data_IF_874853844544
#
_entry.id   IF_874853844544
#
_cell.length_a   1.000
_cell.length_b   1.000
_cell.length_c   1.000
_cell.angle_alpha   90.00
_cell.angle_beta   90.00
_cell.angle_gamma   90.00
#
_symmetry.space_group_name_H-M   'P 1'
#
loop_
_entity.id
_entity.type
_entity.pdbx_description
1 polymer ?
#
# COMPACT_ATOMS: atom_id res chain seq x y z
N UNK A 1 39.99 4.65 12.80
CA UNK A 1 38.66 4.75 12.70
C UNK A 1 38.48 5.65 11.25
N UNK A 2 38.02 5.10 10.24
CA UNK A 2 37.64 6.05 8.80
C UNK A 2 36.37 5.97 8.89
N UNK A 3 35.89 7.22 8.90
CA UNK A 3 34.42 7.76 8.42
C UNK A 3 34.16 6.91 7.17
N UNK A 4 32.29 6.54 7.34
CA UNK A 4 32.15 5.90 6.03
C UNK A 4 31.50 7.08 5.09
N UNK A 5 31.75 6.95 4.12
CA UNK A 5 31.68 7.97 2.83
C UNK A 5 30.34 8.59 3.24
N UNK A 6 29.50 8.46 3.96
CA UNK A 6 28.25 9.36 4.13
C UNK A 6 27.90 9.53 5.44
N UNK A 7 28.80 9.59 6.05
CA UNK A 7 28.65 9.85 7.92
C UNK A 7 28.80 11.60 7.65
N UNK A 8 27.77 12.49 7.88
CA UNK A 8 27.64 13.93 8.93
C UNK A 8 28.56 14.09 9.65
N UNK A 9 29.63 15.02 9.25
CA UNK A 9 30.78 15.93 10.31
C UNK A 9 30.29 17.27 10.24
N UNK A 10 29.88 17.52 11.84
CA UNK A 10 30.35 18.91 12.21
C UNK A 10 30.96 19.48 12.94
N UNK A 11 31.62 20.32 12.75
CA UNK A 11 32.95 21.25 13.44
C UNK A 11 32.42 22.31 14.28
N UNK A 12 32.52 22.50 15.73
CA UNK A 12 31.82 24.00 16.44
C UNK A 12 32.98 24.15 17.13
N UNK A 13 33.45 25.39 17.44
CA UNK A 13 34.28 26.25 18.38
C UNK A 13 33.48 26.59 19.88
N UNK A 14 33.59 25.75 20.80
CA UNK A 14 33.04 26.46 22.02
C UNK A 14 34.28 26.47 23.62
N UNK A 15 34.64 27.75 24.22
CA UNK A 15 35.51 27.73 24.56
C UNK A 15 36.71 27.77 24.54
N UNK A 16 36.92 27.86 23.11
CA UNK A 16 38.72 27.81 22.41
C UNK A 16 38.87 26.36 22.38
N UNK A 17 38.13 25.19 22.53
CA UNK A 17 37.91 23.78 22.28
C UNK A 17 37.37 23.65 20.81
N UNK A 18 38.01 22.80 19.79
CA UNK A 18 37.72 22.48 19.01
C UNK A 18 36.30 20.99 19.29
N UNK A 19 35.39 20.58 19.20
CA UNK A 19 33.95 20.12 18.97
C UNK A 19 33.82 19.61 17.99
N UNK A 20 34.33 18.17 17.84
CA UNK A 20 33.60 17.32 16.02
C UNK A 20 32.32 16.12 16.34
N UNK A 21 31.99 16.56 15.73
CA UNK A 21 30.70 15.75 16.05
C UNK A 21 30.16 14.81 14.88
N UNK A 22 30.14 13.39 14.86
CA UNK A 22 29.68 12.50 14.04
C UNK A 22 28.46 11.76 13.95
N UNK A 23 27.86 12.21 13.07
CA UNK A 23 26.63 11.37 13.22
C UNK A 23 26.95 10.56 11.97
N UNK A 24 26.73 9.01 12.10
CA UNK A 24 26.29 7.93 11.36
C UNK A 24 25.31 7.69 10.67
N UNK A 25 25.41 7.88 9.27
CA UNK A 25 24.42 7.53 8.04
C UNK A 25 24.78 6.25 7.41
N UNK A 26 23.47 5.48 7.63
CA UNK A 26 23.59 4.18 7.25
C UNK A 26 22.27 4.32 6.05
N UNK A 27 22.42 3.24 4.88
CA UNK A 27 21.35 3.04 3.88
C UNK A 27 21.01 1.44 3.90
N UNK A 28 19.47 1.26 4.16
CA UNK A 28 18.74 -0.28 4.35
C UNK A 28 18.08 -0.23 2.81
N UNK A 29 18.26 -1.51 2.53
CA UNK A 29 16.87 -2.01 1.45
C UNK A 29 16.03 -2.50 2.58
N UNK A 30 14.46 -2.30 3.03
CA UNK A 30 13.96 -3.16 3.59
C UNK A 30 12.30 -3.10 2.83
N UNK A 31 11.69 -4.42 2.77
CA UNK A 31 10.54 -4.68 2.03
C UNK A 31 9.47 -5.32 2.99
N UNK A 32 8.30 -4.69 2.44
CA UNK A 32 7.17 -4.69 3.50
C UNK A 32 6.09 -5.92 2.14
N UNK A 33 5.38 -6.84 3.08
CA UNK A 33 4.24 -7.03 2.49
C UNK A 33 3.41 -7.26 2.69
N UNK A 34 1.99 -6.14 1.73
CA UNK A 34 0.56 -5.41 2.25
C UNK A 34 -0.15 -6.45 1.37
N UNK A 35 -1.22 -6.50 2.18
CA UNK A 35 -2.63 -6.96 1.42
C UNK A 35 -3.10 -6.10 0.44
N UNK A 36 -3.48 -6.26 -0.55
CA UNK A 36 -4.18 -5.62 -1.74
C UNK A 36 -5.59 -6.38 -1.60
N UNK A 37 -6.95 -5.52 -1.31
CA UNK A 37 -8.08 -5.44 -1.23
C UNK A 37 -8.73 -6.11 -3.05
N UNK A 38 -9.64 -7.00 -2.50
CA UNK A 38 -10.14 -7.37 -4.06
C UNK A 38 -11.27 -6.57 -4.29
N UNK A 39 -11.54 -6.10 -5.68
CA UNK A 39 -12.91 -5.35 -5.85
C UNK A 39 -13.82 -5.89 -5.79
N UNK A 40 -15.43 -5.22 -5.71
CA UNK A 40 -17.01 -5.81 -6.29
C UNK A 40 -17.31 -5.44 -7.81
N UNK A 41 -17.98 -6.89 -8.14
CA UNK A 41 -18.49 -6.44 -9.51
C UNK A 41 -19.74 -7.29 -9.71
N UNK A 42 -20.85 -6.45 -9.59
CA UNK A 42 -22.28 -6.93 -9.91
C UNK A 42 -22.73 -6.74 -11.31
N UNK A 43 -23.23 -8.12 -11.42
CA UNK A 43 -23.81 -8.38 -13.08
C UNK A 43 -24.81 -8.66 -12.83
N UNK A 44 -26.14 -8.42 -13.83
CA UNK A 44 -27.29 -8.42 -14.01
C UNK A 44 -27.18 -9.94 -14.53
N UNK A 45 -28.14 -10.98 -13.72
CA UNK A 45 -28.37 -12.34 -14.32
C UNK A 45 -30.00 -12.52 -14.43
N UNK A 46 -30.39 -12.52 -15.37
CA UNK A 46 -31.82 -13.11 -15.94
C UNK A 46 -32.62 -14.45 -15.41
N UNK A 47 -31.64 -15.16 -14.72
CA UNK A 47 -32.20 -16.71 -14.85
C UNK A 47 -32.38 -16.58 -13.09
N UNK A 48 -31.85 -15.58 -12.24
CA UNK A 48 -32.36 -14.71 -10.76
C UNK A 48 -33.38 -14.31 -10.74
N UNK A 49 -34.29 -14.40 -9.26
CA UNK A 49 -35.62 -13.69 -8.96
C UNK A 49 -35.34 -12.51 -9.07
N UNK A 50 -35.93 -11.60 -8.99
CA UNK A 50 -35.87 -10.17 -8.98
C UNK A 50 -35.95 -9.40 -7.78
N UNK A 51 -34.63 -9.02 -7.74
CA UNK A 51 -33.69 -8.49 -6.32
C UNK A 51 -33.20 -9.73 -5.46
N UNK A 52 -32.95 -11.16 -6.41
CA UNK A 52 -31.87 -11.70 -5.39
C UNK A 52 -31.10 -11.58 -5.96
N UNK A 53 -29.45 -12.19 -5.32
CA UNK A 53 -28.19 -11.59 -4.88
C UNK A 53 -27.31 -13.07 -4.77
N UNK A 54 -26.71 -13.36 -5.77
CA UNK A 54 -25.66 -14.91 -5.60
C UNK A 54 -24.52 -14.24 -5.99
N UNK A 55 -23.56 -14.40 -5.15
CA UNK A 55 -22.07 -14.60 -4.86
C UNK A 55 -21.85 -15.69 -6.79
N UNK A 56 -21.06 -15.51 -7.45
CA UNK A 56 -20.62 -16.29 -8.56
C UNK A 56 -19.45 -16.73 -8.67
N UNK A 57 -18.64 -15.28 -7.83
CA UNK A 57 -16.83 -15.87 -7.51
C UNK A 57 -16.78 -14.80 -6.43
N UNK A 58 -16.40 -15.99 -5.56
CA UNK A 58 -15.38 -15.11 -4.19
C UNK A 58 -14.42 -14.72 -4.47
N UNK A 59 -14.25 -13.13 -3.67
CA UNK A 59 -13.08 -12.22 -3.68
C UNK A 59 -12.24 -12.83 -3.01
N UNK A 60 -10.78 -12.82 -3.46
CA UNK A 60 -9.37 -13.32 -2.81
C UNK A 60 -8.86 -11.97 -3.06
N UNK A 61 -8.20 -11.42 -1.68
CA UNK A 61 -7.38 -10.35 -1.49
C UNK A 61 -6.21 -10.80 -1.79
N UNK A 62 -5.55 -9.82 -2.69
CA UNK A 62 -4.16 -9.84 -3.11
C UNK A 62 -3.06 -9.49 -2.25
N UNK A 63 -1.88 -9.78 -2.97
CA UNK A 63 -0.33 -8.75 -1.87
C UNK A 63 0.76 -8.09 -2.73
N UNK A 64 0.99 -7.08 -2.29
CA UNK A 64 1.97 -6.32 -3.19
C UNK A 64 3.15 -6.26 -1.77
N UNK A 65 4.59 -6.70 -2.79
CA UNK A 65 5.29 -6.18 -1.72
C UNK A 65 5.85 -4.75 -2.59
N UNK A 66 6.13 -3.70 -1.27
CA UNK A 66 7.15 -2.53 -1.28
C UNK A 66 8.31 -3.08 -0.35
N UNK A 67 9.49 -2.11 -1.81
CA UNK A 67 10.48 -2.18 -1.02
C UNK A 67 11.04 -0.69 -1.22
N UNK A 68 11.74 -0.42 -0.24
CA UNK A 68 12.15 1.01 0.81
C UNK A 68 13.35 1.06 0.68
N UNK A 69 14.17 2.01 0.40
CA UNK A 69 15.36 2.27 0.97
C UNK A 69 15.05 3.39 2.21
N UNK A 70 16.07 2.91 2.94
CA UNK A 70 15.59 3.49 4.49
C UNK A 70 16.76 4.11 5.13
N UNK A 71 16.91 5.32 5.34
CA UNK A 71 18.14 5.92 6.13
C UNK A 71 18.24 6.07 7.48
N UNK A 72 19.03 5.45 8.45
CA UNK A 72 19.69 5.42 9.39
C UNK A 72 20.36 6.76 9.68
N UNK A 73 19.83 7.88 10.61
CA UNK A 73 20.77 8.39 11.46
C UNK A 73 21.14 7.40 13.03
N UNK A 74 22.29 7.47 13.23
CA UNK A 74 23.04 7.19 14.46
C UNK A 74 22.49 5.59 14.78
N UNK A 75 21.50 4.92 13.94
CA UNK A 75 21.01 3.66 14.05
C UNK A 75 19.60 3.80 14.15
N UNK A 76 19.22 5.02 14.50
CA UNK A 76 17.33 5.18 14.36
C UNK A 76 17.29 6.04 12.90
N UNK A 77 15.79 5.68 12.71
CA UNK A 77 15.00 6.07 11.53
C UNK A 77 15.09 7.19 10.81
N UNK A 78 15.71 7.80 9.99
CA UNK A 78 15.84 9.28 9.46
C UNK A 78 14.89 9.65 8.11
N UNK A 79 14.48 8.61 7.70
CA UNK A 79 13.85 8.77 6.43
C UNK A 79 13.55 7.29 5.45
N UNK A 80 12.69 7.35 5.28
CA UNK A 80 12.57 5.99 4.27
C UNK A 80 11.62 6.47 2.94
N UNK A 81 12.13 5.56 1.40
CA UNK A 81 11.84 6.08 0.05
C UNK A 81 10.95 5.00 -0.41
N UNK A 82 9.78 4.63 -0.85
CA UNK A 82 9.26 3.60 -1.40
C UNK A 82 10.35 3.76 -2.70
N UNK A 83 10.93 2.48 -2.86
CA UNK A 83 12.07 2.29 -4.44
C UNK A 83 10.90 1.51 -5.84
N UNK A 84 10.92 0.70 -5.19
CA UNK A 84 9.90 -0.28 -6.06
C UNK A 84 8.39 -1.16 -5.21
N UNK A 85 7.48 -1.17 -6.23
CA UNK A 85 6.02 -1.81 -5.70
C UNK A 85 5.87 -3.62 -6.91
N UNK A 86 5.86 -4.99 -6.43
CA UNK A 86 5.61 -5.54 -7.19
C UNK A 86 4.68 -6.56 -6.31
N UNK A 87 3.42 -6.84 -7.13
CA UNK A 87 2.51 -7.70 -7.43
C UNK A 87 2.94 -9.36 -7.12
N UNK A 88 2.47 -9.54 -5.65
CA UNK A 88 3.23 -10.99 -5.66
C UNK A 88 2.06 -11.85 -5.99
N UNK A 89 0.95 -11.37 -5.88
CA UNK A 89 -0.66 -12.01 -6.19
C UNK A 89 -1.70 -10.89 -6.39
N UNK A 90 -1.94 -11.18 -7.73
CA UNK A 90 -3.03 -10.06 -7.84
C UNK A 90 -4.55 -10.38 -7.21
N UNK A 91 -5.48 -9.51 -6.72
CA UNK A 91 -6.46 -9.66 -5.80
C UNK A 91 -7.56 -9.84 -7.35
N UNK A 92 -8.23 -11.48 -6.78
CA UNK A 92 -9.29 -11.68 -7.62
C UNK A 92 -10.65 -10.93 -6.81
N UNK A 93 -11.69 -10.51 -8.14
CA UNK A 93 -12.74 -10.07 -7.83
C UNK A 93 -13.77 -10.24 -7.38
N UNK A 94 -14.63 -10.24 -6.25
CA UNK A 94 -16.22 -10.84 -5.98
C UNK A 94 -16.81 -10.58 -7.21
N UNK A 95 -17.63 -11.36 -7.59
CA UNK A 95 -18.56 -11.21 -8.32
C UNK A 95 -20.57 -11.74 -7.82
N UNK A 96 -21.18 -10.15 -8.02
CA UNK A 96 -21.84 -10.88 -7.46
C UNK A 96 -23.42 -10.16 -8.48
N UNK A 97 -24.03 -11.71 -8.53
CA UNK A 97 -24.99 -11.92 -9.86
C UNK A 97 -26.38 -11.14 -8.74
N UNK A 98 -27.27 -10.69 -9.45
CA UNK A 98 -27.91 -9.68 -9.45
C UNK A 98 -29.17 -9.86 -10.41
N UNK A 99 -30.11 -10.61 -9.72
CA UNK A 99 -31.76 -10.70 -10.54
C UNK A 99 -32.29 -8.93 -11.49
N UNK A 100 -32.72 -9.50 -12.55
CA UNK A 100 -32.82 -8.05 -12.63
C UNK A 100 -34.63 -7.19 -12.13
N UNK A 101 -34.09 -6.70 -11.94
CA UNK A 101 -35.08 -6.13 -10.93
C UNK A 101 -36.41 -5.77 -11.67
N UNK A 102 -37.79 -5.74 -11.82
CA UNK A 102 -39.32 -5.53 -12.57
C UNK A 102 -38.94 -4.01 -13.14
N UNK A 103 -39.21 -3.56 -13.79
CA UNK A 103 -39.55 -1.75 -14.30
C UNK A 103 -40.83 -1.58 -13.04
N UNK A 104 -40.39 -0.56 -12.35
CA UNK A 104 -41.37 -0.02 -11.84
C UNK A 104 -42.46 0.19 -12.45
N UNK A 105 -44.00 0.28 -12.04
CA UNK A 105 -44.99 0.59 -12.83
C UNK A 105 -45.00 2.25 -12.91
N UNK A 106 -45.17 2.49 -14.22
CA UNK A 106 -45.13 3.79 -14.42
C UNK A 106 -46.36 4.53 -13.52
N UNK A 107 -45.93 5.92 -12.71
CA UNK A 107 -47.11 6.17 -12.44
C UNK A 107 -48.20 6.70 -13.40
N UNK A 108 -49.35 5.83 -13.35
CA UNK A 108 -50.58 6.70 -13.89
C UNK A 108 -50.98 7.41 -13.57
N UNK A 109 -50.61 8.96 -14.38
CA UNK A 109 -52.08 10.14 -14.81
C UNK A 109 -52.72 10.07 -14.62
N UNK A 110 -53.72 10.72 -13.56
CA UNK A 110 -54.92 10.67 -13.59
C UNK A 110 -55.37 11.92 -14.57
#
# INVERSE_FOLDING_TARGET
MTLGKNDRVSVALENGRTILRVQRITHRTESETISTPYGTQTVVDDSLSPGEKVVKQKGVTGSTRRTYDVTYADGVEDSRKLTSTTVITSPLDEIIAVGRRAPSPRPRSH
#
